data_IF_554922398926
#
_entry.id   IF_554922398926
#
_cell.length_a   1.000
_cell.length_b   1.000
_cell.length_c   1.000
_cell.angle_alpha   90.00
_cell.angle_beta   90.00
_cell.angle_gamma   90.00
#
_symmetry.space_group_name_H-M   'P 1'
#
loop_
_entity.id
_entity.type
_entity.pdbx_description
1 polymer ?
#
# COMPACT_ATOMS: atom_id res chain seq x y z
N UNK A 1 11.90 3.66 7.88
CA UNK A 1 13.41 4.04 7.28
C UNK A 1 13.82 5.31 8.05
N UNK A 2 15.55 4.46 7.80
CA UNK A 2 16.19 5.36 8.31
C UNK A 2 16.48 6.26 7.09
N UNK A 3 17.36 7.46 6.98
CA UNK A 3 18.12 8.21 6.14
C UNK A 3 19.51 7.93 5.90
N UNK A 4 19.94 7.28 6.49
CA UNK A 4 21.37 7.05 6.77
C UNK A 4 21.72 5.31 7.34
N UNK A 5 22.57 4.78 7.61
CA UNK A 5 23.37 3.53 8.23
C UNK A 5 23.33 3.86 10.39
N UNK A 6 22.24 2.52 10.69
CA UNK A 6 22.65 2.81 12.27
C UNK A 6 23.31 1.72 12.52
N UNK A 7 23.68 2.14 14.27
CA UNK A 7 24.19 0.21 14.80
C UNK A 7 23.11 -0.52 14.59
N UNK A 8 23.68 -1.53 14.29
CA UNK A 8 22.37 -2.93 13.94
C UNK A 8 23.64 -3.84 14.52
N UNK A 9 23.00 -5.45 14.57
CA UNK A 9 23.69 -6.30 14.86
C UNK A 9 23.48 -7.24 15.94
N UNK A 10 22.85 -6.34 16.97
CA UNK A 10 22.55 -7.21 18.76
C UNK A 10 21.09 -6.03 19.02
N UNK A 11 20.50 -7.29 19.49
CA UNK A 11 18.83 -7.05 19.97
C UNK A 11 19.24 -6.71 21.83
N UNK A 12 20.11 -6.77 22.20
CA UNK A 12 20.16 -6.24 23.31
C UNK A 12 21.15 -5.00 23.41
N UNK A 13 21.88 -4.54 22.42
CA UNK A 13 22.85 -3.30 22.56
C UNK A 13 21.93 -2.07 22.55
N UNK A 14 21.83 -1.42 23.67
CA UNK A 14 21.13 0.15 23.99
C UNK A 14 21.59 0.64 22.66
N UNK A 15 22.23 0.93 21.89
CA UNK A 15 22.53 1.84 20.41
C UNK A 15 22.08 1.33 19.19
N UNK A 16 21.62 -0.28 19.60
CA UNK A 16 21.39 -0.76 18.28
C UNK A 16 19.61 -0.49 17.86
N UNK A 17 19.86 -0.61 16.32
CA UNK A 17 17.99 -0.69 15.86
C UNK A 17 17.45 -2.06 15.84
N UNK A 18 18.09 -3.23 15.95
CA UNK A 18 17.39 -3.90 16.08
C UNK A 18 17.06 -4.35 18.15
N UNK A 19 17.63 -3.59 18.34
CA UNK A 19 16.98 -3.50 19.92
C UNK A 19 15.54 -3.02 20.05
N UNK A 20 14.44 -4.27 20.65
CA UNK A 20 12.84 -3.78 20.90
C UNK A 20 12.61 -2.32 21.90
N UNK A 21 14.03 -2.10 22.54
CA UNK A 21 13.36 -1.04 23.71
C UNK A 21 14.07 -0.02 23.12
N UNK A 22 14.57 0.15 21.57
CA UNK A 22 14.95 1.84 21.54
C UNK A 22 13.69 2.01 20.44
N UNK A 23 12.67 1.15 20.78
CA UNK A 23 11.28 1.59 20.27
C UNK A 23 9.99 1.61 21.34
N UNK A 24 9.39 2.84 21.08
CA UNK A 24 7.92 2.95 22.45
C UNK A 24 7.03 2.98 20.92
N UNK A 25 5.87 1.72 21.28
CA UNK A 25 4.37 2.05 20.58
C UNK A 25 3.42 2.04 21.59
N UNK A 26 2.66 3.23 21.42
CA UNK A 26 1.43 3.21 22.39
C UNK A 26 -0.27 3.65 21.46
N UNK A 27 -0.61 3.42 22.54
CA UNK A 27 -2.58 3.42 22.31
C UNK A 27 -2.96 4.68 23.03
N UNK A 28 -3.79 5.70 22.67
CA UNK A 28 -4.46 6.72 23.79
C UNK A 28 -5.26 5.92 24.61
N UNK A 29 -4.91 6.62 26.02
CA UNK A 29 -5.59 5.92 27.05
C UNK A 29 -7.44 6.34 27.15
N UNK A 30 -7.97 6.16 28.30
CA UNK A 30 -9.38 6.29 28.19
C UNK A 30 -10.12 7.57 27.84
N UNK A 31 -8.95 8.46 28.46
CA UNK A 31 -9.07 9.89 27.42
C UNK A 31 -9.01 10.17 26.13
N UNK A 32 -8.85 9.44 25.04
CA UNK A 32 -8.69 9.21 23.51
C UNK A 32 -7.84 10.07 23.48
N UNK A 33 -6.61 10.64 24.21
CA UNK A 33 -5.45 11.49 23.70
C UNK A 33 -3.66 10.87 23.93
N UNK A 34 -3.16 11.16 23.32
CA UNK A 34 -1.70 10.88 23.76
C UNK A 34 -1.32 11.52 24.71
N UNK A 35 -0.68 11.07 25.91
CA UNK A 35 0.22 12.09 26.63
C UNK A 35 1.73 12.02 26.81
N UNK A 36 1.82 10.38 26.61
CA UNK A 36 3.49 10.05 25.72
C UNK A 36 3.73 11.19 25.07
N UNK A 37 4.72 12.22 24.88
CA UNK A 37 5.25 12.75 24.24
C UNK A 37 6.69 12.39 23.68
N UNK A 38 7.28 11.35 24.38
CA UNK A 38 8.69 11.15 24.07
C UNK A 38 9.12 9.36 24.57
N UNK A 39 10.42 8.76 24.14
CA UNK A 39 10.77 7.37 24.88
C UNK A 39 11.20 7.53 26.25
N UNK A 40 11.84 8.85 26.64
CA UNK A 40 12.60 8.97 27.82
C UNK A 40 13.58 8.17 28.04
N UNK A 41 14.02 8.20 29.08
CA UNK A 41 15.25 7.37 29.57
C UNK A 41 14.59 5.59 29.87
N UNK A 42 15.62 5.36 28.93
CA UNK A 42 15.18 3.36 28.95
C UNK A 42 14.41 3.16 28.00
N UNK A 43 14.00 4.01 26.88
CA UNK A 43 13.05 3.93 25.84
C UNK A 43 11.54 3.32 26.39
N UNK A 44 11.51 3.90 27.94
CA UNK A 44 9.62 3.61 28.78
C UNK A 44 9.51 4.74 29.58
N UNK A 45 10.30 5.35 29.91
CA UNK A 45 10.19 6.57 31.31
C UNK A 45 8.86 7.59 30.79
N UNK A 46 9.18 8.09 29.51
CA UNK A 46 8.36 8.79 29.09
C UNK A 46 7.00 8.46 28.75
N UNK A 47 6.40 7.16 28.98
CA UNK A 47 5.01 6.60 28.91
C UNK A 47 4.37 7.00 30.25
N UNK A 48 3.34 7.69 29.74
CA UNK A 48 2.11 8.27 30.81
C UNK A 48 1.08 7.00 31.27
N UNK A 49 0.42 7.90 32.37
CA UNK A 49 -0.25 6.50 32.96
C UNK A 49 -1.46 6.07 32.79
N UNK A 50 -1.81 6.42 31.86
CA UNK A 50 -3.21 6.66 30.90
C UNK A 50 -3.25 5.97 29.26
N UNK A 51 -1.88 6.26 29.07
CA UNK A 51 -1.62 5.61 27.91
C UNK A 51 -1.13 3.90 27.63
N UNK A 52 -1.82 3.59 26.79
CA UNK A 52 -1.42 2.35 26.65
C UNK A 52 -0.15 1.56 26.05
N UNK A 53 0.73 1.12 26.60
CA UNK A 53 1.96 0.43 25.69
C UNK A 53 1.57 -0.63 25.12
N UNK A 54 1.95 -0.96 23.93
CA UNK A 54 1.75 -2.24 23.15
C UNK A 54 3.29 -2.38 22.75
N UNK A 55 3.33 -4.08 23.16
CA UNK A 55 4.29 -4.34 22.91
C UNK A 55 5.32 -4.79 21.96
N UNK A 56 6.76 -4.39 21.54
CA UNK A 56 7.30 -4.62 20.57
C UNK A 56 8.07 -6.11 20.71
N UNK A 57 8.25 -7.24 20.32
CA UNK A 57 8.51 -8.06 20.33
C UNK A 57 9.82 -8.35 19.72
N UNK A 58 10.35 -7.84 18.89
CA UNK A 58 11.85 -7.84 18.08
C UNK A 58 11.39 -6.46 16.85
N UNK A 59 13.18 -6.27 17.04
CA UNK A 59 12.89 -5.26 15.36
C UNK A 59 14.21 -6.43 14.95
N UNK A 60 14.25 -6.06 13.45
CA UNK A 60 15.23 -6.72 12.59
C UNK A 60 15.38 -5.48 11.67
N UNK A 61 17.03 -5.13 11.32
CA UNK A 61 17.06 -3.96 10.28
C UNK A 61 17.66 -4.55 9.27
N UNK A 62 17.94 -4.29 7.84
CA UNK A 62 17.96 -4.67 6.78
C UNK A 62 19.19 -2.95 5.98
N UNK A 63 20.42 -3.08 6.43
CA UNK A 63 21.05 -1.88 6.03
C UNK A 63 21.48 -1.70 4.23
N UNK A 64 21.23 -2.53 3.71
CA UNK A 64 20.98 -2.36 2.19
C UNK A 64 20.04 -1.75 1.66
N UNK A 65 18.84 -1.37 2.97
CA UNK A 65 17.82 -0.29 2.84
C UNK A 65 17.44 0.46 3.74
N UNK A 66 18.08 0.43 4.75
CA UNK A 66 17.84 0.58 5.95
C UNK A 66 16.28 0.67 6.47
N UNK A 67 15.73 0.05 6.81
CA UNK A 67 14.78 -0.55 6.91
C UNK A 67 14.47 -1.16 7.82
N UNK A 68 14.21 -0.70 9.03
CA UNK A 68 13.46 -1.43 10.47
C UNK A 68 12.09 -2.01 9.88
N UNK A 69 12.06 -3.18 10.90
CA UNK A 69 10.88 -4.40 10.89
C UNK A 69 10.12 -4.42 12.15
N UNK A 70 9.33 -4.10 12.65
CA UNK A 70 8.96 -4.42 14.37
C UNK A 70 7.93 -5.19 14.07
N UNK A 71 8.40 -6.56 14.71
CA UNK A 71 6.79 -7.46 15.50
C UNK A 71 6.54 -6.97 16.33
N UNK A 72 4.90 -6.50 16.64
CA UNK A 72 4.48 -6.23 17.51
C UNK A 72 3.04 -7.15 18.08
N UNK A 73 2.84 -6.95 18.99
CA UNK A 73 1.78 -7.48 19.57
C UNK A 73 1.40 -8.88 19.72
N UNK A 74 2.57 -9.68 19.66
CA UNK A 74 2.99 -10.92 19.88
C UNK A 74 2.64 -11.51 18.02
N UNK A 75 2.99 -10.78 17.45
CA UNK A 75 2.30 -11.05 16.62
C UNK A 75 1.01 -11.12 15.65
N UNK A 76 0.05 -10.75 16.62
CA UNK A 76 -1.50 -10.90 16.78
C UNK A 76 -1.73 -9.08 15.72
N UNK A 77 -2.41 -8.96 14.59
CA UNK A 77 -2.87 -7.86 14.62
C UNK A 77 -3.53 -6.84 15.60
N UNK A 78 -3.19 -5.62 15.56
CA UNK A 78 -3.73 -4.37 16.71
C UNK A 78 -5.20 -4.68 16.41
N UNK A 79 -5.87 -4.30 17.63
CA UNK A 79 -6.86 -3.41 16.98
C UNK A 79 -7.27 -1.93 16.79
N UNK A 80 -8.53 -2.03 16.57
CA UNK A 80 -9.21 -0.63 15.34
C UNK A 80 -8.60 0.26 16.53
N UNK A 81 -7.68 1.43 16.14
CA UNK A 81 -7.52 2.16 16.58
C UNK A 81 -6.29 2.88 16.03
N UNK A 82 -6.14 4.52 16.60
CA UNK A 82 -5.01 4.80 16.92
C UNK A 82 -3.57 4.88 17.89
N UNK A 83 -2.18 4.85 16.73
CA UNK A 83 -1.19 4.17 17.59
C UNK A 83 -0.50 5.40 16.97
N UNK A 84 0.60 5.32 18.22
CA UNK A 84 2.04 6.59 18.09
C UNK A 84 2.92 5.44 17.99
N UNK A 85 3.78 5.25 17.51
CA UNK A 85 5.19 5.21 17.58
C UNK A 85 6.64 5.92 17.32
N UNK A 86 7.20 5.92 18.56
CA UNK A 86 8.27 6.49 18.64
C UNK A 86 9.59 5.62 18.64
N UNK A 87 10.14 6.33 18.06
CA UNK A 87 11.90 5.34 17.46
C UNK A 87 12.70 6.43 18.60
N UNK A 88 13.09 5.98 19.26
CA UNK A 88 14.45 6.37 20.53
C UNK A 88 15.36 7.41 19.84
N UNK A 89 15.84 8.73 19.60
CA UNK A 89 16.77 9.36 19.28
C UNK A 89 17.32 10.16 20.44
N UNK A 90 16.42 10.16 21.33
CA UNK A 90 16.86 11.33 21.96
C UNK A 90 17.86 10.20 23.64
N UNK A 91 17.52 9.08 23.31
CA UNK A 91 18.10 7.87 24.27
C UNK A 91 19.48 6.81 23.53
N UNK A 92 18.85 6.43 22.54
CA UNK A 92 19.29 5.57 22.31
C UNK A 92 20.03 5.30 20.92
N UNK A 93 18.96 5.23 19.24
CA UNK A 93 19.69 4.93 18.38
C UNK A 93 21.08 5.35 17.45
N UNK A 94 21.94 5.19 17.59
CA UNK A 94 23.23 5.63 17.15
C UNK A 94 23.38 5.14 15.19
N UNK A 95 24.64 5.71 15.12
CA UNK A 95 24.97 5.46 13.57
C UNK A 95 26.26 4.12 14.47
N UNK A 96 26.78 3.58 13.13
CA UNK A 96 27.40 2.08 13.23
C UNK A 96 28.64 2.73 13.70
N UNK A 97 29.20 3.76 14.35
CA UNK A 97 30.43 4.22 15.02
C UNK A 97 30.21 4.99 16.23
N UNK A 98 28.86 5.11 16.98
CA UNK A 98 28.38 5.61 18.12
C UNK A 98 29.13 6.92 18.12
N UNK A 99 28.95 7.57 17.31
CA UNK A 99 29.62 8.97 17.18
C UNK A 99 28.64 9.84 17.51
N UNK A 100 27.00 9.58 16.66
CA UNK A 100 26.00 10.07 16.41
C UNK A 100 24.50 9.69 16.57
N UNK A 101 24.00 10.06 17.29
CA UNK A 101 22.58 9.71 17.95
C UNK A 101 21.90 10.26 17.08
N UNK A 102 20.59 8.92 16.77
CA UNK A 102 19.57 9.83 15.92
C UNK A 102 18.57 11.08 16.13
N UNK A 103 19.16 12.04 15.70
CA UNK A 103 18.54 13.43 15.14
C UNK A 103 18.98 14.50 16.51
N UNK A 104 20.49 14.12 16.57
CA UNK A 104 21.45 14.83 17.61
C UNK A 104 21.17 14.92 18.61
N UNK A 105 20.18 13.62 19.33
CA UNK A 105 19.85 13.88 21.07
C UNK A 105 18.54 15.13 20.85
N UNK A 106 18.14 15.37 19.47
CA UNK A 106 17.73 16.76 19.97
C UNK A 106 15.80 16.34 20.23
N UNK A 107 15.28 15.20 19.27
CA UNK A 107 13.94 14.43 19.49
C UNK A 107 14.23 12.91 18.85
N UNK A 108 12.74 12.58 19.62
CA UNK A 108 12.40 11.17 18.75
C UNK A 108 11.74 11.36 17.75
N UNK A 109 11.90 10.17 16.84
CA UNK A 109 11.14 10.74 15.41
C UNK A 109 10.24 9.79 15.92
N UNK A 110 8.39 10.40 15.59
CA UNK A 110 7.02 10.33 15.91
C UNK A 110 6.35 9.89 14.88
N UNK A 111 5.77 8.88 14.51
CA UNK A 111 4.51 8.43 13.77
C UNK A 111 3.55 8.14 14.30
N UNK A 112 2.46 8.75 13.92
CA UNK A 112 1.06 8.12 14.21
C UNK A 112 0.16 7.74 12.95
N UNK A 113 -0.45 6.44 13.32
CA UNK A 113 -1.13 6.01 12.26
C UNK A 113 -2.70 4.98 13.26
N UNK A 114 -3.13 5.12 12.34
CA UNK A 114 -4.49 4.14 12.24
C UNK A 114 -4.53 2.77 12.25
N UNK A 115 -4.79 1.72 13.22
CA UNK A 115 -5.28 0.62 12.26
C UNK A 115 -6.85 1.07 12.69
N UNK A 116 -7.54 0.89 11.58
CA UNK A 116 -9.03 0.45 11.11
C UNK A 116 -9.13 -0.64 10.80
N UNK A 117 -9.12 -2.08 11.33
CA UNK A 117 -10.30 -2.93 11.20
C UNK A 117 -11.33 -2.57 10.68
N UNK A 118 -12.32 -2.98 9.54
CA UNK A 118 -13.22 -2.32 8.87
C UNK A 118 -14.01 -2.86 9.76
N UNK A 119 -15.10 -2.86 11.14
CA UNK A 119 -16.13 -3.52 11.39
C UNK A 119 -17.19 -2.73 10.27
N UNK A 120 -17.12 -2.94 9.41
CA UNK A 120 -18.47 -3.03 8.25
C UNK A 120 -18.45 -4.63 8.41
N UNK A 121 -19.75 -4.93 8.64
CA UNK A 121 -20.54 -5.41 8.53
C UNK A 121 -20.86 -5.76 7.22
N UNK A 122 -20.33 -6.09 6.12
CA UNK A 122 -20.03 -5.72 4.75
C UNK A 122 -18.78 -6.05 4.51
N UNK A 123 -18.48 -7.25 4.62
CA UNK A 123 -17.18 -8.21 3.74
C UNK A 123 -16.06 -7.22 3.28
N UNK A 124 -15.08 -7.77 4.46
CA UNK A 124 -13.74 -7.62 3.09
C UNK A 124 -13.62 -7.96 2.23
N UNK A 125 -13.38 -7.47 0.93
CA UNK A 125 -13.67 -8.24 -0.01
C UNK A 125 -12.83 -9.27 -0.54
N UNK A 126 -13.37 -10.59 0.42
CA UNK A 126 -12.98 -11.78 -0.75
C UNK A 126 -12.73 -11.67 -2.19
N UNK A 127 -12.78 -10.62 -2.70
CA UNK A 127 -12.72 -10.73 -4.53
C UNK A 127 -11.89 -9.48 -5.01
N UNK A 128 -11.89 -10.10 -5.60
CA UNK A 128 -11.17 -9.07 -6.65
C UNK A 128 -11.92 -7.65 -7.06
N UNK A 129 -11.50 -6.14 -6.94
CA UNK A 129 -12.19 -4.79 -7.23
C UNK A 129 -13.41 -5.16 -8.34
N UNK A 130 -13.97 -4.85 -8.28
CA UNK A 130 -16.08 -4.85 -8.82
C UNK A 130 -14.85 -3.34 -9.86
N UNK A 131 -14.86 -3.45 -11.21
CA UNK A 131 -14.35 -1.98 -11.65
C UNK A 131 -15.39 -2.36 -13.25
N UNK A 132 -16.89 -2.04 -13.20
CA UNK A 132 -17.27 -1.81 -14.00
C UNK A 132 -18.30 -1.73 -13.66
N UNK A 133 -19.86 -0.97 -13.97
CA UNK A 133 -21.13 -0.28 -14.03
C UNK A 133 -21.76 -0.80 -15.46
N UNK A 134 -23.12 -1.12 -15.40
CA UNK A 134 -23.93 -1.62 -15.96
C UNK A 134 -23.48 -0.96 -17.53
N UNK A 135 -23.83 -1.57 -18.57
CA UNK A 135 -23.39 -1.01 -19.86
C UNK A 135 -24.36 -0.29 -20.25
N UNK A 136 -24.58 0.71 -21.30
CA UNK A 136 -25.04 1.32 -21.77
C UNK A 136 -26.27 2.35 -20.75
N UNK A 137 -25.89 1.92 -19.41
CA UNK A 137 -27.19 2.47 -18.30
C UNK A 137 -25.95 3.73 -17.47
N UNK A 138 -26.75 4.80 -17.66
CA UNK A 138 -26.24 5.72 -16.47
C UNK A 138 -26.24 5.64 -14.90
N UNK A 139 -25.15 5.62 -14.28
CA UNK A 139 -25.48 4.84 -13.33
C UNK A 139 -25.16 6.04 -12.43
N UNK A 140 -26.29 6.54 -11.18
CA UNK A 140 -25.99 8.01 -10.19
C UNK A 140 -25.29 7.28 -9.05
N UNK A 141 -24.12 7.69 -8.76
CA UNK A 141 -23.29 7.46 -7.75
C UNK A 141 -23.67 8.36 -6.66
N UNK A 142 -22.95 7.89 -5.11
CA UNK A 142 -23.28 9.35 -4.58
C UNK A 142 -21.91 9.85 -3.68
N UNK A 143 -22.38 11.28 -3.37
CA UNK A 143 -21.19 11.86 -3.50
C UNK A 143 -19.79 11.16 -2.76
N UNK A 144 -18.82 11.42 -3.80
CA UNK A 144 -17.75 10.62 -3.61
C UNK A 144 -16.76 11.69 -2.86
N UNK A 145 -16.29 11.19 -2.14
CA UNK A 145 -15.16 11.98 -1.09
C UNK A 145 -13.90 12.44 -2.23
N UNK A 146 -13.13 13.61 -1.90
CA UNK A 146 -12.59 14.04 -2.62
C UNK A 146 -11.28 13.93 -2.16
N UNK A 147 -10.66 12.96 -0.67
CA UNK A 147 -9.65 13.07 -0.18
C UNK A 147 -9.71 11.30 0.01
N UNK A 148 -9.10 10.64 -1.69
CA UNK A 148 -9.09 9.19 -2.08
C UNK A 148 -7.66 9.02 -2.57
N UNK A 149 -6.86 9.96 -3.21
CA UNK A 149 -5.99 9.44 -3.19
C UNK A 149 -4.73 9.03 -2.12
N UNK A 150 -4.24 8.12 -2.00
CA UNK A 150 -2.73 8.05 -1.37
C UNK A 150 -1.60 8.14 -1.50
N UNK A 151 -1.44 8.51 -2.70
CA UNK A 151 -0.24 8.55 -3.38
C UNK A 151 -0.15 10.31 -4.19
N UNK A 152 0.61 11.30 -3.86
CA UNK A 152 1.04 12.35 -4.59
C UNK A 152 1.69 12.46 -5.64
N UNK A 153 2.42 11.43 -5.77
CA UNK A 153 3.40 10.90 -6.89
C UNK A 153 2.40 10.97 -8.81
N UNK A 154 3.27 12.06 -9.21
CA UNK A 154 2.47 11.68 -10.31
C UNK A 154 3.39 10.97 -11.72
N UNK A 155 1.72 9.97 -11.82
CA UNK A 155 2.13 8.47 -11.96
C UNK A 155 1.23 8.72 -13.45
N UNK A 156 1.23 8.15 -14.57
CA UNK A 156 0.90 7.80 -15.92
C UNK A 156 0.88 6.70 -16.40
N UNK A 157 0.00 5.84 -16.75
CA UNK A 157 0.08 5.03 -17.55
C UNK A 157 -0.43 4.83 -19.36
N UNK A 158 0.30 4.41 -19.93
CA UNK A 158 0.34 4.21 -21.49
C UNK A 158 0.58 2.89 -21.83
N UNK A 159 -1.04 2.84 -22.33
CA UNK A 159 -0.86 1.13 -23.68
C UNK A 159 -1.13 1.72 -25.05
N UNK A 160 0.16 1.82 -25.67
CA UNK A 160 -0.26 1.95 -27.12
C UNK A 160 -1.33 1.23 -28.21
N UNK A 161 -1.29 0.10 -27.84
CA UNK A 161 -2.26 -0.84 -28.28
C UNK A 161 -3.56 -1.05 -28.40
N UNK A 162 -3.63 -0.14 -27.05
CA UNK A 162 -5.06 0.45 -26.60
C UNK A 162 -5.16 1.56 -26.26
N UNK A 163 -4.64 2.64 -27.18
CA UNK A 163 -4.70 3.65 -27.45
C UNK A 163 -4.95 4.64 -25.95
N UNK A 164 -4.37 4.12 -24.47
CA UNK A 164 -4.83 4.26 -23.42
C UNK A 164 -3.34 4.70 -22.84
N UNK A 165 -3.67 6.11 -22.67
CA UNK A 165 -3.02 7.31 -21.68
C UNK A 165 -3.45 8.31 -20.32
N UNK A 166 -3.52 7.44 -19.36
CA UNK A 166 -4.38 8.38 -17.96
C UNK A 166 -3.38 7.59 -16.85
N UNK A 167 -4.51 9.06 -15.91
CA UNK A 167 -3.47 9.47 -14.80
C UNK A 167 -3.37 7.90 -13.47
N UNK A 168 -2.71 7.78 -13.31
CA UNK A 168 -2.72 6.79 -12.09
C UNK A 168 -2.65 7.36 -10.63
N UNK A 169 -4.04 7.07 -9.79
CA UNK A 169 -3.77 7.66 -8.70
C UNK A 169 -4.29 6.68 -7.27
N UNK A 170 -3.66 6.79 -6.35
CA UNK A 170 -3.67 5.82 -5.29
C UNK A 170 -4.71 5.79 -4.66
N UNK A 171 -5.28 3.59 -4.32
CA UNK A 171 -6.87 3.81 -3.92
C UNK A 171 -6.59 3.18 -2.81
N UNK A 172 -6.74 4.02 -1.62
CA UNK A 172 -7.04 3.54 0.14
C UNK A 172 -7.70 1.94 -0.05
N UNK A 173 -6.37 1.15 0.41
CA UNK A 173 -7.01 0.03 1.43
C UNK A 173 -7.74 0.24 2.70
N UNK A 174 -8.20 -0.92 3.61
CA UNK A 174 -7.87 -2.13 2.02
C UNK A 174 -9.54 -2.72 1.52
N UNK A 175 -10.51 -2.07 1.41
CA UNK A 175 -11.53 -1.94 0.71
C UNK A 175 -11.71 -1.63 -0.73
N UNK A 176 -10.61 -0.77 -1.00
CA UNK A 176 -10.38 -0.31 -2.66
C UNK A 176 -11.36 0.43 -3.27
N UNK A 177 -12.43 1.04 -2.96
CA UNK A 177 -13.58 1.79 -3.28
C UNK A 177 -13.06 2.87 -4.45
N UNK A 178 -13.49 1.75 -5.95
CA UNK A 178 -13.04 2.19 -6.94
C UNK A 178 -14.12 3.19 -7.77
N UNK A 179 -15.02 3.37 -7.28
CA UNK A 179 -16.62 3.46 -7.62
C UNK A 179 -16.06 5.66 -8.36
N UNK A 180 -15.21 6.15 -8.04
CA UNK A 180 -14.82 7.29 -8.05
C UNK A 180 -13.59 7.26 -8.87
N UNK A 181 -13.14 6.34 -9.45
CA UNK A 181 -11.97 6.65 -10.72
C UNK A 181 -12.00 7.18 -11.90
N UNK A 182 -13.51 7.04 -12.33
CA UNK A 182 -14.22 7.75 -13.54
C UNK A 182 -12.78 6.71 -14.82
N UNK A 183 -12.35 7.70 -15.79
CA UNK A 183 -11.20 7.08 -16.60
C UNK A 183 -9.75 7.09 -15.97
N UNK A 184 -9.44 7.52 -14.90
CA UNK A 184 -8.05 6.72 -13.88
C UNK A 184 -7.93 5.89 -13.71
N UNK A 185 -6.90 5.56 -13.48
CA UNK A 185 -6.33 4.31 -13.06
C UNK A 185 -5.74 3.96 -11.84
N UNK A 186 -6.08 3.24 -11.26
CA UNK A 186 -5.88 2.79 -9.58
C UNK A 186 -5.09 1.84 -9.18
N UNK A 187 -4.24 2.45 -8.48
CA UNK A 187 -2.69 2.06 -7.76
C UNK A 187 -3.70 1.06 -6.38
N UNK A 188 -3.94 -0.05 -6.26
CA UNK A 188 -4.75 -0.37 -4.75
C UNK A 188 -3.19 -0.72 -4.11
N UNK A 189 -3.99 0.05 -2.70
CA UNK A 189 -2.66 -0.02 -1.40
C UNK A 189 -2.76 -1.41 -0.54
N UNK A 190 -1.38 -1.79 -0.35
CA UNK A 190 -0.83 -2.86 0.29
C UNK A 190 -0.20 -3.50 -1.18
N UNK A 191 -0.56 -3.45 -2.23
CA UNK A 191 0.64 -3.97 -3.36
C UNK A 191 1.65 -3.45 -3.28
N UNK A 192 2.65 -4.17 -4.12
CA UNK A 192 4.03 -3.16 -4.50
C UNK A 192 3.71 -1.56 -5.39
N UNK A 193 4.51 -0.75 -4.66
CA UNK A 193 4.46 0.58 -5.91
C UNK A 193 4.28 0.60 -6.85
N UNK A 194 4.17 0.74 -7.85
CA UNK A 194 4.62 1.38 -9.51
C UNK A 194 6.18 1.29 -9.45
N UNK A 195 7.03 0.21 -10.69
CA UNK A 195 8.54 0.48 -10.77
C UNK A 195 8.70 -0.16 -9.95
N UNK A 196 8.71 -0.40 -8.59
CA UNK A 196 9.38 -1.27 -7.35
C UNK A 196 9.16 -2.34 -7.09
N UNK A 197 10.31 -3.39 -7.16
CA UNK A 197 10.25 -4.81 -7.02
C UNK A 197 8.51 -5.71 -6.25
N UNK A 198 8.50 -6.53 -6.70
CA UNK A 198 7.10 -6.93 -6.10
C UNK A 198 5.93 -7.02 -7.48
N UNK A 199 4.60 -7.41 -6.63
CA UNK A 199 3.51 -7.30 -7.55
C UNK A 199 2.70 -5.81 -7.25
N UNK A 200 2.94 -5.10 -8.26
CA UNK A 200 2.02 -3.80 -8.22
C UNK A 200 0.60 -3.99 -9.06
N UNK A 201 -0.53 -3.70 -8.45
CA UNK A 201 -1.72 -4.59 -8.63
C UNK A 201 -2.41 -2.82 -9.03
N UNK A 202 -2.64 -2.89 -10.64
CA UNK A 202 -3.39 -1.48 -11.16
C UNK A 202 -4.67 -2.16 -11.60
N UNK A 203 -5.94 -1.19 -11.23
CA UNK A 203 -6.93 -1.53 -11.81
C UNK A 203 -8.39 -0.09 -12.35
N UNK A 204 -9.09 -0.49 -13.42
CA UNK A 204 -9.52 0.67 -14.12
C UNK A 204 -10.74 -0.22 -14.59
N UNK A 205 -12.03 1.06 -14.77
CA UNK A 205 -12.81 0.56 -14.96
C UNK A 205 -13.15 -0.06 -16.59
N UNK A 206 -13.93 -1.20 -16.96
CA UNK A 206 -14.51 -1.51 -17.95
C UNK A 206 -15.35 -1.14 -18.55
N UNK A 207 -16.52 -0.25 -17.61
CA UNK A 207 -17.75 0.50 -17.87
C UNK A 207 -17.60 1.20 -17.13
N UNK A 208 -17.29 2.71 -17.51
CA UNK A 208 -18.28 4.01 -16.40
C UNK A 208 -19.22 3.92 -15.91
N UNK A 209 -20.14 5.09 -15.23
CA UNK A 209 -20.93 5.27 -14.37
C UNK A 209 -21.83 5.64 -15.18
N UNK A 210 -20.97 6.07 -16.27
CA UNK A 210 -22.06 6.58 -17.48
C UNK A 210 -22.40 5.29 -18.68
N UNK A 211 -22.02 4.83 -18.70
CA UNK A 211 -22.50 3.29 -19.08
C UNK A 211 -21.42 2.96 -20.60
N UNK A 212 -20.77 3.82 -20.70
CA UNK A 212 -19.89 4.28 -21.82
C UNK A 212 -18.33 3.32 -21.71
N UNK A 213 -17.59 2.54 -22.78
CA UNK A 213 -16.34 1.87 -22.28
C UNK A 213 -15.53 2.55 -21.20
N UNK A 214 -14.82 2.09 -20.62
CA UNK A 214 -14.19 2.74 -19.29
C UNK A 214 -12.43 2.35 -19.75
N UNK A 215 -11.63 2.80 -19.18
CA UNK A 215 -10.18 2.84 -19.51
C UNK A 215 -9.52 1.61 -19.69
N UNK A 216 -10.21 0.49 -19.00
CA UNK A 216 -9.31 -0.80 -19.31
C UNK A 216 -10.61 -1.56 -20.21
N UNK A 217 -11.74 -1.18 -21.23
CA UNK A 217 -12.30 -2.09 -21.61
C UNK A 217 -11.95 -2.87 -22.88
N UNK A 218 -10.72 -2.29 -23.37
CA UNK A 218 -9.59 -3.01 -23.80
C UNK A 218 -8.70 -4.01 -23.70
N UNK A 219 -8.58 -3.94 -22.49
CA UNK A 219 -8.12 -4.69 -21.88
C UNK A 219 -7.35 -6.34 -22.70
N UNK A 220 -8.73 -6.82 -22.70
CA UNK A 220 -9.10 -8.31 -23.09
C UNK A 220 -8.46 -8.30 -24.52
N UNK A 221 -8.11 -7.29 -25.23
CA UNK A 221 -7.22 -7.37 -25.93
C UNK A 221 -5.71 -7.59 -26.48
N UNK A 222 -5.30 -7.10 -25.06
CA UNK A 222 -3.26 -7.49 -25.25
C UNK A 222 -3.29 -8.61 -25.19
N UNK A 223 -2.01 -9.22 -25.99
CA UNK A 223 -1.38 -10.51 -25.68
C UNK A 223 0.21 -10.41 -25.04
N UNK A 224 0.80 -11.83 -25.54
CA UNK A 224 2.12 -11.92 -25.05
C UNK A 224 2.91 -10.71 -26.07
N UNK A 225 4.18 -10.25 -25.05
CA UNK A 225 4.68 -9.10 -25.56
C UNK A 225 4.32 -7.92 -25.86
N UNK A 226 3.04 -7.56 -25.74
CA UNK A 226 2.48 -6.07 -25.79
C UNK A 226 3.25 -5.18 -24.78
N UNK A 227 3.05 -3.73 -24.83
CA UNK A 227 4.10 -3.00 -24.13
C UNK A 227 3.08 -2.54 -23.48
N UNK A 228 3.50 -2.15 -22.34
CA UNK A 228 3.19 -1.25 -21.06
C UNK A 228 3.90 -0.10 -19.86
N UNK A 229 3.63 0.85 -20.15
CA UNK A 229 4.38 1.92 -20.17
C UNK A 229 3.85 2.60 -19.09
N UNK A 230 4.84 2.85 -17.65
CA UNK A 230 4.40 3.66 -16.80
C UNK A 230 5.52 4.87 -16.84
N UNK A 231 4.87 6.19 -16.81
CA UNK A 231 5.51 7.16 -16.99
C UNK A 231 5.87 7.86 -15.33
N UNK A 232 7.01 7.95 -14.62
CA UNK A 232 7.32 8.25 -13.32
C UNK A 232 8.55 9.20 -13.55
N UNK A 233 8.48 10.34 -12.63
CA UNK A 233 9.87 10.64 -12.22
C UNK A 233 11.21 10.88 -12.90
N UNK A 234 10.02 11.55 -14.45
CA UNK A 234 10.67 11.57 -16.10
C UNK A 234 11.10 10.68 -16.54
N UNK A 235 10.98 9.48 -16.17
CA UNK A 235 11.39 8.25 -16.70
C UNK A 235 10.09 7.36 -17.49
N UNK A 236 10.78 6.27 -18.37
CA UNK A 236 9.26 5.56 -18.68
C UNK A 236 10.39 4.28 -18.30
N UNK A 237 9.57 3.39 -17.44
CA UNK A 237 9.03 2.24 -16.92
C UNK A 237 8.32 0.98 -18.28
N UNK A 238 9.15 0.04 -19.00
CA UNK A 238 8.37 -0.43 -20.34
C UNK A 238 8.47 -1.92 -19.59
N UNK A 239 6.78 -2.41 -19.56
CA UNK A 239 6.69 -3.36 -18.88
C UNK A 239 6.23 -4.40 -20.38
N UNK A 240 6.54 -5.49 -20.17
CA UNK A 240 6.39 -6.45 -21.54
C UNK A 240 5.05 -7.36 -20.74
N UNK A 241 3.59 -7.82 -21.15
CA UNK A 241 3.04 -8.68 -21.40
C UNK A 241 3.50 -9.93 -21.28
N UNK A 242 2.98 -10.86 -20.29
CA UNK A 242 3.89 -11.93 -19.93
C UNK A 242 2.41 -13.34 -19.93
N UNK A 243 1.36 -13.20 -19.11
CA UNK A 243 0.07 -13.55 -19.46
C UNK A 243 -1.41 -12.42 -19.02
N UNK A 244 -2.20 -13.45 -19.68
CA UNK A 244 -3.70 -12.48 -20.15
C UNK A 244 -4.51 -14.05 -19.86
N UNK A 245 -5.17 -13.26 -18.79
CA UNK A 245 -6.14 -14.63 -17.90
C UNK A 245 -7.54 -13.36 -18.60
N UNK A 246 -8.43 -14.35 -19.45
CA UNK A 246 -9.80 -13.32 -18.96
C UNK A 246 -10.42 -13.68 -18.48
N UNK A 247 -11.13 -15.14 -18.15
CA UNK A 247 -11.98 -15.41 -16.70
C UNK A 247 -11.40 -16.15 -15.52
N UNK A 248 -10.73 -15.18 -14.72
CA UNK A 248 -10.54 -14.79 -13.77
C UNK A 248 -11.52 -14.97 -12.89
N UNK A 249 -11.58 -16.22 -11.39
CA UNK A 249 -12.42 -15.70 -10.59
C UNK A 249 -12.52 -14.34 -9.81
N UNK A 250 -13.72 -13.86 -9.50
CA UNK A 250 -13.59 -12.64 -8.77
C UNK A 250 -13.12 -12.93 -6.86
N UNK A 251 -12.86 -14.00 -6.80
CA UNK A 251 -12.43 -14.25 -5.07
C UNK A 251 -11.17 -15.04 -5.45
N UNK A 252 -10.11 -15.07 -6.06
CA UNK A 252 -9.05 -15.46 -6.69
C UNK A 252 -7.83 -14.30 -6.27
N UNK A 253 -8.61 -13.79 -5.00
CA UNK A 253 -7.24 -12.79 -4.40
C UNK A 253 -5.69 -13.09 -4.42
N UNK A 254 -5.58 -13.80 -4.14
CA UNK A 254 -4.39 -14.44 -4.01
C UNK A 254 -3.22 -13.87 -5.43
N UNK A 255 -3.88 -13.41 -6.39
CA UNK A 255 -2.99 -12.47 -7.43
C UNK A 255 -2.31 -11.51 -7.25
N UNK A 256 -3.68 -10.69 -5.88
CA UNK A 256 -2.83 -9.09 -5.22
C UNK A 256 -2.03 -9.56 -4.39
N UNK A 257 -1.88 -10.41 -3.73
CA UNK A 257 -0.74 -10.98 -2.17
C UNK A 257 0.43 -11.62 -3.09
N UNK A 258 0.63 -12.11 -4.12
CA UNK A 258 2.04 -13.07 -5.52
C UNK A 258 2.84 -12.37 -4.63
N UNK A 259 3.79 -12.93 -4.33
CA UNK A 259 4.78 -12.35 -4.01
C UNK A 259 6.12 -12.55 -5.17
N UNK A 260 6.82 -11.56 -5.46
CA UNK A 260 7.45 -11.35 -6.46
C UNK A 260 8.93 -10.85 -6.52
N UNK A 261 9.54 -11.31 -7.01
CA UNK A 261 11.24 -10.59 -6.86
C UNK A 261 11.48 -9.37 -7.69
N UNK A 262 10.98 -9.67 -9.03
CA UNK A 262 11.12 -8.57 -9.59
C UNK A 262 10.22 -7.32 -9.78
N UNK A 263 9.90 -6.48 -10.80
CA UNK A 263 8.80 -5.49 -11.18
C UNK A 263 7.69 -5.62 -11.53
N UNK A 264 6.77 -6.77 -10.79
CA UNK A 264 5.62 -7.16 -12.11
C UNK A 264 4.46 -6.11 -11.27
N UNK A 265 3.56 -5.94 -12.87
CA UNK A 265 2.63 -5.45 -12.98
C UNK A 265 1.70 -6.12 -12.96
N UNK A 266 0.68 -5.76 -12.23
CA UNK A 266 -1.03 -6.63 -12.39
C UNK A 266 -2.05 -5.70 -12.91
N UNK A 267 -2.54 -5.81 -13.73
CA UNK A 267 -3.60 -5.33 -14.78
C UNK A 267 -4.73 -5.82 -14.14
N UNK A 268 -5.78 -5.38 -13.67
CA UNK A 268 -6.86 -5.91 -13.23
C UNK A 268 -8.20 -5.10 -13.86
N UNK A 269 -9.81 -5.85 -14.45
CA UNK A 269 -10.72 -5.33 -15.54
C UNK A 269 -12.05 -6.32 -14.78
N UNK A 270 -13.21 -6.00 -14.67
CA UNK A 270 -14.16 -6.72 -14.72
C UNK A 270 -14.00 -7.45 -16.46
N UNK A 271 -15.70 -8.29 -16.29
CA UNK A 271 -15.20 -8.73 -17.88
C UNK A 271 -16.72 -9.60 -17.64
N UNK A 272 -17.56 -10.07 -18.34
CA UNK A 272 -19.05 -10.76 -18.90
C UNK A 272 -20.05 -10.20 -17.76
N UNK A 273 -20.23 -9.05 -18.84
CA UNK A 273 -21.28 -8.42 -17.13
C UNK A 273 -23.10 -9.49 -17.48
N UNK A 274 -23.51 -9.35 -16.30
CA UNK A 274 -24.79 -10.42 -16.62
C UNK A 274 -26.23 -9.41 -15.90
N UNK A 275 -26.90 -9.14 -16.95
CA UNK A 275 -27.84 -8.25 -16.77
C UNK A 275 -29.06 -8.56 -15.49
N UNK A 276 -29.05 -10.04 -15.43
CA UNK A 276 -29.80 -11.26 -14.51
C UNK A 276 -29.74 -10.47 -13.16
N UNK A 277 -28.14 -10.68 -13.04
CA UNK A 277 -27.66 -10.24 -11.35
C UNK A 277 -26.72 -9.33 -11.11
N UNK A 278 -27.19 -8.04 -12.22
CA UNK A 278 -26.65 -6.81 -12.13
C UNK A 278 -24.93 -7.06 -12.00
N UNK A 279 -24.44 -7.74 -12.09
CA UNK A 279 -23.02 -8.62 -11.60
C UNK A 279 -21.87 -8.63 -12.72
N UNK A 280 -20.79 -8.41 -12.77
CA UNK A 280 -19.83 -8.75 -14.10
C UNK A 280 -19.36 -10.43 -13.51
N UNK A 281 -19.03 -11.30 -14.15
CA UNK A 281 -18.59 -12.79 -13.71
C UNK A 281 -17.65 -13.29 -13.39
N UNK A 282 -17.16 -12.45 -14.10
CA UNK A 282 -15.39 -12.68 -14.43
C UNK A 282 -14.50 -11.53 -13.95
N UNK A 283 -13.25 -11.55 -13.95
CA UNK A 283 -11.90 -10.50 -14.07
C UNK A 283 -11.17 -10.98 -14.97
N UNK A 284 -10.84 -9.71 -16.03
CA UNK A 284 -9.47 -9.67 -17.03
C UNK A 284 -8.00 -9.47 -16.21
N UNK A 285 -7.60 -10.37 -15.78
CA UNK A 285 -5.82 -10.27 -15.67
C UNK A 285 -4.75 -10.57 -16.15
N UNK A 286 -4.14 -9.22 -16.69
CA UNK A 286 -3.38 -9.00 -17.28
C UNK A 286 -2.26 -8.85 -16.46
N UNK A 287 -0.95 -9.96 -16.79
CA UNK A 287 0.41 -9.63 -16.08
C UNK A 287 2.00 -9.23 -17.25
N UNK A 288 2.25 -7.92 -16.66
CA UNK A 288 3.51 -7.69 -17.30
C UNK A 288 4.91 -7.51 -16.21
N UNK A 289 6.14 -7.77 -17.17
CA UNK A 289 7.41 -7.53 -16.13
C UNK A 289 8.19 -6.72 -16.57
N UNK A 290 8.84 -6.03 -15.64
CA UNK A 290 9.55 -4.62 -16.16
C UNK A 290 11.13 -5.46 -16.86
N UNK A 291 11.14 -4.67 -18.03
CA UNK A 291 11.82 -5.15 -18.98
C UNK A 291 12.95 -3.96 -19.41
N UNK A 292 12.45 -2.89 -19.34
CA UNK A 292 13.00 -1.61 -19.60
C UNK A 292 13.50 -0.28 -19.02
N UNK A 293 13.85 0.59 -18.61
CA UNK A 293 13.45 1.81 -17.85
C UNK A 293 14.63 3.01 -19.26
N UNK A 294 13.90 4.01 -19.23
CA UNK A 294 14.91 5.05 -20.82
C UNK A 294 14.29 6.86 -19.95
#
# INVERSE_FOLDING_TARGET
QFSWDVLHGSTSDEHSAENPANYLLVAPGANGTFDTSSCGPAGTGGLKPDDTRITINSASYDPATFIVKLKVNGGVGLPNGVYRLFVCGTTSITNPTETTYLNNHASDSVMTFTVAVSSSSGSSSDKLPATGFAPNTVTALPIQSVERVYTDEALWLEITDMGLKEPIVGVPGPDWNVTWLGNQIGYLQGTAFPTWNGNSVLTGHVTNADGKPGPFAGLSTLVYGNQIIIHAWGQEYIYEVRTVNLQMDPDSTGILTRHETLPWLTLITCRDYDEKTNTYRWRTVVRAVLVKVR
#
